data_IF_631499451021
#
_entry.id   IF_631499451021
#
_cell.length_a   1.000
_cell.length_b   1.000
_cell.length_c   1.000
_cell.angle_alpha   90.00
_cell.angle_beta   90.00
_cell.angle_gamma   90.00
#
_symmetry.space_group_name_H-M   'P 1'
#
loop_
_entity.id
_entity.type
_entity.pdbx_description
1 polymer ?
#
# COMPACT_ATOMS: atom_id res chain seq x y z
N UNK A 1 -70.19 -19.91 27.10
CA UNK A 1 -69.98 -19.52 26.16
C UNK A 1 -68.69 -18.15 26.38
N UNK A 2 -67.09 -18.18 25.85
CA UNK A 2 -65.84 -17.15 26.16
C UNK A 2 -65.51 -17.69 24.73
N UNK A 3 -65.96 -17.39 23.31
CA UNK A 3 -65.36 -17.64 22.11
C UNK A 3 -65.25 -15.84 22.10
N UNK A 4 -64.24 -14.99 21.39
CA UNK A 4 -63.52 -13.98 20.98
C UNK A 4 -62.76 -13.73 22.12
N UNK A 5 -61.31 -14.51 22.14
CA UNK A 5 -59.77 -13.59 22.05
C UNK A 5 -58.94 -14.26 21.34
N UNK A 6 -58.66 -13.38 20.09
CA UNK A 6 -58.16 -13.51 19.64
C UNK A 6 -56.57 -13.20 19.98
N UNK A 7 -55.79 -14.18 19.68
CA UNK A 7 -54.07 -13.98 19.89
C UNK A 7 -53.67 -12.37 19.39
N UNK A 8 -53.02 -12.09 19.87
CA UNK A 8 -52.22 -11.08 19.57
C UNK A 8 -51.20 -11.65 18.91
N UNK A 9 -50.77 -11.66 17.47
CA UNK A 9 -49.80 -12.42 16.72
C UNK A 9 -48.83 -11.21 16.18
N UNK A 10 -49.16 -9.63 16.23
CA UNK A 10 -48.57 -8.54 16.36
C UNK A 10 -46.81 -8.64 16.19
N UNK A 11 -46.62 -9.17 17.47
CA UNK A 11 -44.99 -8.71 17.82
C UNK A 11 -44.60 -10.12 17.71
N UNK A 12 -44.85 -11.37 16.72
CA UNK A 12 -44.47 -12.81 16.18
C UNK A 12 -43.64 -12.08 14.79
N UNK A 13 -44.19 -10.84 14.22
CA UNK A 13 -43.98 -10.47 12.92
C UNK A 13 -42.92 -9.49 12.78
N UNK A 14 -42.97 -8.88 14.31
CA UNK A 14 -41.42 -7.86 14.29
C UNK A 14 -40.30 -8.41 14.30
N UNK A 15 -39.86 -8.72 13.19
CA UNK A 15 -38.43 -9.16 13.22
C UNK A 15 -37.70 -8.27 13.38
N UNK A 16 -37.72 -7.13 13.95
CA UNK A 16 -36.62 -6.26 14.39
C UNK A 16 -36.56 -6.38 16.17
N UNK A 17 -37.27 -6.93 16.31
CA UNK A 17 -37.54 -7.20 18.03
C UNK A 17 -37.31 -8.59 18.30
N UNK A 18 -36.51 -9.54 17.60
CA UNK A 18 -35.86 -10.30 17.63
C UNK A 18 -34.45 -10.41 18.27
N UNK A 19 -33.86 -11.13 19.43
CA UNK A 19 -32.34 -10.92 19.75
C UNK A 19 -31.20 -10.78 19.07
N UNK A 20 -31.79 -11.83 18.11
CA UNK A 20 -30.73 -11.62 17.27
C UNK A 20 -31.02 -10.75 16.16
N UNK A 21 -31.69 -10.51 15.53
CA UNK A 21 -31.87 -9.26 14.64
C UNK A 21 -31.52 -7.92 15.60
N UNK A 22 -31.62 -7.69 16.90
CA UNK A 22 -31.65 -6.55 17.36
C UNK A 22 -29.50 -6.62 17.61
N UNK A 23 -29.36 -7.29 18.19
CA UNK A 23 -27.62 -7.45 18.43
C UNK A 23 -27.24 -7.70 16.56
N UNK A 24 -27.87 -7.35 15.39
CA UNK A 24 -27.20 -6.87 14.43
C UNK A 24 -27.23 -5.94 14.14
N UNK A 25 -28.79 -5.09 13.96
CA UNK A 25 -28.82 -4.07 14.29
C UNK A 25 -27.92 -2.72 15.33
N UNK A 26 -27.82 -3.03 16.44
CA UNK A 26 -26.93 -2.56 17.42
C UNK A 26 -25.59 -3.25 16.94
N UNK A 27 -25.07 -3.43 16.25
CA UNK A 27 -23.71 -3.87 15.26
C UNK A 27 -23.86 -2.98 14.08
N UNK A 28 -24.89 -2.90 13.47
CA UNK A 28 -24.96 -2.33 12.15
C UNK A 28 -24.66 -0.72 12.34
N UNK A 29 -25.31 -0.07 13.98
CA UNK A 29 -25.67 1.18 14.03
C UNK A 29 -23.74 1.60 14.66
N UNK A 30 -23.59 0.70 15.50
CA UNK A 30 -22.31 1.02 16.05
C UNK A 30 -20.87 1.04 14.99
N UNK A 31 -21.20 0.41 13.89
CA UNK A 31 -20.58 0.27 12.46
C UNK A 31 -20.64 1.58 12.04
N UNK A 32 -22.45 2.56 11.91
CA UNK A 32 -22.64 3.85 11.65
C UNK A 32 -21.94 4.69 11.69
N UNK A 33 -21.21 4.46 13.21
CA UNK A 33 -20.23 5.73 13.69
C UNK A 33 -19.59 5.62 13.39
N UNK A 34 -18.63 4.11 13.29
CA UNK A 34 -17.22 4.46 12.35
C UNK A 34 -17.24 4.47 10.77
N UNK A 35 -18.25 5.15 10.05
CA UNK A 35 -18.02 5.51 8.51
C UNK A 35 -16.96 5.98 8.32
N UNK A 36 -16.39 6.85 9.02
CA UNK A 36 -15.48 8.11 8.98
C UNK A 36 -13.82 7.74 9.28
N UNK A 37 -13.86 6.24 9.72
CA UNK A 37 -12.44 5.96 10.07
C UNK A 37 -11.99 4.85 8.61
N UNK A 38 -10.72 5.49 8.37
CA UNK A 38 -10.16 4.60 7.32
C UNK A 38 -9.89 3.35 7.68
N UNK A 39 -10.12 2.57 6.70
CA UNK A 39 -9.11 1.09 6.93
C UNK A 39 -8.27 1.30 7.49
N UNK A 40 -6.67 1.50 7.19
CA UNK A 40 -5.84 1.61 7.92
C UNK A 40 -5.88 1.88 9.45
N UNK A 41 -6.97 3.05 9.50
CA UNK A 41 -7.18 3.46 11.21
C UNK A 41 -7.59 2.31 12.32
N UNK A 42 -9.04 1.69 11.29
CA UNK A 42 -9.65 0.33 12.09
C UNK A 42 -8.58 -0.69 12.19
N UNK A 43 -7.40 -0.85 11.41
CA UNK A 43 -6.10 -1.58 11.42
C UNK A 43 -5.65 -1.50 13.11
N UNK A 44 -5.31 0.12 12.66
CA UNK A 44 -4.43 0.27 14.11
C UNK A 44 -5.33 0.15 15.38
N UNK A 45 -6.43 0.45 15.36
CA UNK A 45 -6.89 0.06 16.76
C UNK A 45 -7.26 -1.07 17.14
N UNK A 46 -7.16 -2.42 16.32
CA UNK A 46 -6.90 -3.20 16.40
C UNK A 46 -6.06 -4.07 16.76
N UNK A 47 -5.41 -3.26 16.10
CA UNK A 47 -3.63 -4.05 16.50
C UNK A 47 -3.12 -3.26 17.48
N UNK A 48 -3.25 -2.18 17.83
CA UNK A 48 -2.58 -1.55 19.63
C UNK A 48 -3.26 -2.13 20.27
N UNK A 49 -4.83 -2.85 20.45
CA UNK A 49 -5.47 -3.13 21.62
C UNK A 49 -4.87 -5.04 21.50
N UNK A 50 -4.61 -5.70 20.55
CA UNK A 50 -4.36 -6.71 20.79
C UNK A 50 -2.77 -7.33 21.10
N UNK A 51 -1.95 -6.49 19.94
CA UNK A 51 -0.21 -6.26 20.23
C UNK A 51 0.18 -5.44 21.26
N UNK A 52 -0.25 -4.30 21.68
CA UNK A 52 0.63 -3.30 22.57
C UNK A 52 1.41 -4.00 23.90
N UNK A 53 2.50 -3.81 24.14
CA UNK A 53 3.16 -4.48 25.20
C UNK A 53 3.71 -6.39 24.70
N UNK A 54 2.58 -6.76 24.03
CA UNK A 54 3.22 -8.50 22.84
C UNK A 54 4.45 -8.06 21.85
N UNK A 55 4.66 -7.00 21.49
CA UNK A 55 5.50 -6.83 19.97
C UNK A 55 6.05 -5.51 19.95
N UNK A 56 7.52 -5.60 19.71
CA UNK A 56 8.18 -3.99 19.99
C UNK A 56 7.59 -3.45 18.94
N UNK A 57 7.51 -2.04 19.14
CA UNK A 57 6.80 -0.92 18.42
C UNK A 57 7.63 -1.37 17.08
N UNK A 58 9.14 -1.76 17.02
CA UNK A 58 10.14 -1.61 16.00
C UNK A 58 9.49 -2.22 14.51
N UNK A 59 8.94 -3.19 15.22
CA UNK A 59 8.29 -4.78 14.10
C UNK A 59 7.21 -4.19 13.67
N UNK A 60 6.31 -3.29 14.22
CA UNK A 60 5.48 -2.42 13.81
C UNK A 60 5.26 -2.03 12.44
N UNK A 61 5.23 -2.51 11.52
CA UNK A 61 5.27 -2.18 9.70
C UNK A 61 3.98 -1.26 9.36
N UNK A 62 3.51 -0.42 9.30
CA UNK A 62 1.99 0.19 9.05
C UNK A 62 2.30 0.15 7.55
N UNK A 63 1.29 -0.16 6.58
CA UNK A 63 1.08 -0.30 5.54
C UNK A 63 1.25 1.26 5.03
N UNK A 64 2.22 1.75 4.43
CA UNK A 64 2.62 3.10 3.80
C UNK A 64 1.85 2.88 2.30
N UNK A 65 0.93 3.84 2.11
CA UNK A 65 0.47 3.85 0.91
C UNK A 65 1.19 5.10 0.34
N UNK A 66 2.38 4.78 -0.13
CA UNK A 66 3.28 5.84 -1.06
C UNK A 66 2.64 6.38 -2.14
N UNK A 67 1.50 5.26 -3.03
CA UNK A 67 0.47 6.16 -4.11
C UNK A 67 -0.18 7.56 -3.64
N UNK A 68 -0.74 7.54 -2.40
CA UNK A 68 -1.11 8.75 -2.10
C UNK A 68 -0.84 9.71 -1.63
N UNK A 69 0.93 9.61 -0.58
CA UNK A 69 1.69 10.63 -0.38
C UNK A 69 2.55 11.28 -1.71
N UNK A 70 2.77 10.59 -2.30
CA UNK A 70 3.21 11.37 -3.97
C UNK A 70 2.31 12.03 -4.58
N UNK A 71 1.23 11.42 -4.57
CA UNK A 71 0.15 12.46 -5.36
C UNK A 71 -0.43 13.77 -4.63
N UNK A 72 0.04 13.59 -2.99
CA UNK A 72 -0.56 14.46 -2.07
C UNK A 72 0.41 16.12 -1.88
N UNK A 73 1.91 15.12 -2.25
CA UNK A 73 3.14 16.17 -2.19
C UNK A 73 4.12 16.26 -3.63
N UNK A 74 4.57 17.21 -3.83
CA UNK A 74 4.97 17.23 -4.96
C UNK A 74 6.87 16.92 -4.50
N UNK A 75 6.90 17.10 -3.50
CA UNK A 75 8.33 16.89 -2.62
C UNK A 75 8.69 15.27 -2.42
N UNK A 76 7.09 14.85 -1.71
CA UNK A 76 7.27 13.27 -2.10
C UNK A 76 7.48 12.76 -3.17
N UNK A 77 6.30 13.01 -3.96
CA UNK A 77 6.58 12.47 -5.66
C UNK A 77 8.40 12.62 -6.24
N UNK A 78 8.83 13.93 -5.68
CA UNK A 78 10.52 14.05 -6.30
C UNK A 78 11.30 12.70 -5.25
N UNK A 79 11.20 12.79 -3.75
CA UNK A 79 12.02 11.81 -3.52
C UNK A 79 11.84 10.17 -4.02
N UNK A 80 10.67 10.02 -4.33
CA UNK A 80 9.87 8.70 -4.63
C UNK A 80 11.07 8.32 -6.21
N UNK A 81 10.80 9.55 -7.18
CA UNK A 81 11.18 9.28 -8.11
C UNK A 81 13.37 9.57 -8.42
N UNK A 82 13.35 10.10 -7.30
CA UNK A 82 15.31 9.62 -7.08
C UNK A 82 15.39 8.49 -6.34
N UNK A 83 13.97 7.96 -5.62
CA UNK A 83 14.82 6.43 -5.46
C UNK A 83 14.34 5.37 -6.04
N UNK A 84 13.98 5.64 -6.95
CA UNK A 84 13.33 4.67 -8.42
C UNK A 84 14.60 5.15 -9.63
N UNK A 85 15.59 5.59 -9.45
CA UNK A 85 16.56 6.21 -10.20
C UNK A 85 17.83 5.73 -9.78
N UNK A 86 17.82 5.73 -7.99
CA UNK A 86 18.95 4.79 -7.39
C UNK A 86 18.89 2.97 -7.57
N UNK A 87 17.60 3.16 -7.81
CA UNK A 87 17.17 1.34 -7.80
C UNK A 87 17.78 0.98 -9.44
N UNK A 88 17.02 1.89 -10.47
CA UNK A 88 17.83 1.60 -12.14
C UNK A 88 18.94 1.53 -11.29
N UNK A 89 19.85 2.19 -11.01
CA UNK A 89 21.49 1.71 -10.63
C UNK A 89 22.43 0.71 -10.54
N UNK A 90 21.61 0.18 -9.09
CA UNK A 90 21.37 -1.21 -8.68
C UNK A 90 20.95 -2.07 -9.69
N UNK A 91 20.07 -2.24 -10.07
CA UNK A 91 19.54 -3.07 -11.12
C UNK A 91 21.10 -2.93 -12.72
N UNK A 92 21.06 -2.00 -13.02
CA UNK A 92 22.67 -2.34 -13.99
C UNK A 92 23.71 -2.80 -13.10
N UNK A 93 23.92 -2.50 -12.15
CA UNK A 93 25.33 -3.30 -11.78
C UNK A 93 24.81 -4.68 -11.65
N UNK A 94 24.03 -5.07 -11.43
CA UNK A 94 23.39 -6.24 -11.21
C UNK A 94 23.11 -7.12 -12.61
N UNK A 95 22.69 -6.47 -13.57
CA UNK A 95 22.48 -6.87 -14.91
C UNK A 95 24.02 -6.96 -15.40
N UNK A 96 25.06 -5.76 -14.77
CA UNK A 96 26.12 -6.19 -15.52
C UNK A 96 27.11 -7.30 -15.39
N UNK A 97 27.20 -7.31 -13.79
CA UNK A 97 27.59 -8.90 -12.88
C UNK A 97 27.14 -9.93 -13.72
N UNK A 98 25.80 -10.24 -14.06
CA UNK A 98 25.32 -11.34 -14.99
C UNK A 98 25.48 -11.74 -15.87
N UNK A 99 26.15 -10.35 -17.20
CA UNK A 99 26.52 -10.24 -17.98
C UNK A 99 28.19 -11.18 -18.02
N UNK A 100 28.92 -10.51 -17.49
CA UNK A 100 30.26 -10.89 -17.06
C UNK A 100 30.18 -12.67 -16.83
N UNK A 101 28.98 -12.81 -16.22
CA UNK A 101 29.45 -14.74 -15.99
C UNK A 101 28.44 -15.39 -17.16
N UNK A 102 27.97 -14.47 -18.19
CA UNK A 102 27.38 -15.48 -19.59
C UNK A 102 28.76 -15.59 -20.45
N UNK A 103 29.43 -16.95 -20.77
CA UNK A 103 30.33 -16.78 -21.94
C UNK A 103 29.80 -16.35 -23.09
N UNK A 104 31.01 -16.26 -23.64
CA UNK A 104 30.45 -15.23 -25.36
C UNK A 104 30.79 -16.71 -25.75
N UNK A 105 30.06 -17.02 -26.71
CA UNK A 105 30.65 -18.78 -26.99
C UNK A 105 30.06 -17.72 -28.82
N UNK A 106 30.98 -17.83 -29.50
CA UNK A 106 30.68 -17.98 -31.09
C UNK A 106 32.09 -17.79 -31.71
N UNK A 107 31.98 -17.53 -32.94
CA UNK A 107 33.08 -17.25 -34.03
C UNK A 107 33.40 -16.27 -34.49
N UNK A 108 31.72 -15.39 -34.03
CA UNK A 108 31.77 -13.82 -34.42
C UNK A 108 31.77 -13.39 -32.74
N UNK A 109 32.38 -12.74 -32.10
CA UNK A 109 32.55 -11.76 -30.84
C UNK A 109 32.00 -10.60 -31.78
N UNK A 110 31.06 -9.93 -31.43
CA UNK A 110 30.93 -8.54 -32.00
C UNK A 110 31.74 -8.15 -31.06
N UNK A 111 32.92 -7.01 -31.52
CA UNK A 111 33.21 -6.66 -31.12
C UNK A 111 33.10 -4.97 -30.52
N UNK A 112 34.09 -4.21 -30.33
CA UNK A 112 33.90 -2.69 -29.68
C UNK A 112 32.30 -2.12 -29.73
N UNK A 113 31.84 -2.23 -30.82
CA UNK A 113 30.53 -1.51 -31.83
C UNK A 113 29.33 -2.60 -30.81
N UNK A 114 29.71 -3.57 -30.64
CA UNK A 114 28.09 -4.62 -30.15
C UNK A 114 28.52 -4.45 -28.45
N UNK A 115 29.47 -3.76 -27.91
CA UNK A 115 29.76 -3.70 -26.40
C UNK A 115 28.85 -2.28 -26.19
N UNK A 116 28.93 -1.24 -26.68
CA UNK A 116 28.62 -0.24 -27.00
C UNK A 116 27.04 -0.35 -26.71
N UNK A 117 26.36 -1.13 -27.77
CA UNK A 117 25.20 -1.09 -28.01
C UNK A 117 24.28 -1.77 -26.94
N UNK A 118 25.32 -2.86 -26.67
CA UNK A 118 24.88 -4.01 -25.56
C UNK A 118 24.77 -3.15 -24.19
N UNK A 119 25.85 -2.46 -23.97
CA UNK A 119 26.00 -1.03 -22.84
C UNK A 119 24.92 -0.17 -22.43
N UNK A 120 24.34 0.42 -23.89
CA UNK A 120 23.25 0.83 -23.75
C UNK A 120 22.16 0.81 -23.99
N UNK A 121 21.77 -1.26 -24.31
CA UNK A 121 20.18 -1.46 -24.17
C UNK A 121 20.29 -2.39 -22.78
N UNK A 122 21.54 -2.50 -21.59
CA UNK A 122 21.29 -2.71 -19.92
C UNK A 122 20.61 -1.39 -19.67
N UNK A 123 21.19 -0.33 -20.18
CA UNK A 123 20.90 0.81 -19.22
C UNK A 123 19.20 0.93 -19.62
N UNK A 124 18.56 0.78 -20.56
CA UNK A 124 17.31 1.10 -21.00
C UNK A 124 16.64 0.23 -20.52
N UNK A 125 17.07 -1.38 -20.21
CA UNK A 125 16.61 -2.63 -19.37
C UNK A 125 16.63 -2.00 -18.06
N UNK A 126 17.60 -1.92 -17.12
CA UNK A 126 17.96 -1.35 -15.93
C UNK A 126 16.81 0.06 -15.84
N UNK A 127 16.32 0.82 -16.30
CA UNK A 127 15.75 2.39 -16.07
C UNK A 127 13.72 1.14 -16.43
N UNK A 128 13.80 0.46 -17.28
CA UNK A 128 12.49 0.05 -17.55
C UNK A 128 11.80 -1.03 -16.31
N UNK A 129 13.06 -2.02 -15.79
CA UNK A 129 13.06 -2.79 -15.23
C UNK A 129 12.80 -1.99 -13.49
N UNK A 130 13.17 -1.37 -13.14
CA UNK A 130 13.17 -0.01 -11.66
C UNK A 130 11.68 0.34 -12.11
N UNK A 131 11.55 0.83 -13.04
CA UNK A 131 10.16 2.10 -13.24
C UNK A 131 8.68 0.78 -13.19
N UNK A 132 8.93 -0.34 -13.86
CA UNK A 132 7.45 -0.83 -13.86
C UNK A 132 7.46 -1.87 -13.01
N UNK A 133 8.65 -2.76 -13.19
CA UNK A 133 9.17 -3.92 -11.95
C UNK A 133 10.05 -3.78 -10.38
N UNK A 134 9.26 -3.12 -10.11
CA UNK A 134 10.32 -1.95 -8.97
C UNK A 134 10.60 -3.76 -7.78
N UNK A 135 11.70 -3.87 -7.69
CA UNK A 135 12.25 -4.41 -6.48
C UNK A 135 12.37 -4.60 -4.91
N UNK A 136 11.44 -3.60 -5.11
CA UNK A 136 11.18 -2.67 -3.68
C UNK A 136 12.48 -1.88 -2.80
N UNK A 137 13.28 -1.88 -3.45
CA UNK A 137 14.89 -1.13 -2.96
C UNK A 137 13.99 0.53 -3.13
N UNK A 138 13.33 0.62 -3.78
CA UNK A 138 12.93 2.24 -4.25
C UNK A 138 12.41 2.72 -3.21
N UNK A 139 10.84 1.78 -2.77
CA UNK A 139 10.31 1.85 -1.95
C UNK A 139 11.11 1.97 -0.20
N UNK A 140 11.95 1.45 -0.12
CA UNK A 140 12.96 1.15 1.46
C UNK A 140 13.57 1.99 1.33
N UNK A 141 14.36 2.76 0.14
CA UNK A 141 14.67 4.43 0.70
C UNK A 141 13.82 5.00 0.79
N UNK A 142 12.58 5.37 0.02
CA UNK A 142 11.72 6.27 0.07
C UNK A 142 11.45 6.06 1.63
N UNK A 143 11.04 5.05 2.12
CA UNK A 143 10.83 4.84 3.62
C UNK A 143 11.70 5.31 4.77
N UNK A 144 12.77 4.77 4.52
CA UNK A 144 14.21 5.20 5.17
C UNK A 144 14.11 6.85 5.21
N UNK A 145 13.77 7.54 4.24
CA UNK A 145 14.15 9.44 4.29
C UNK A 145 12.38 10.12 4.44
N UNK A 146 11.42 9.23 4.01
CA UNK A 146 10.66 9.98 3.99
C UNK A 146 10.03 10.40 5.61
N UNK A 147 10.27 9.30 6.46
CA UNK A 147 10.57 9.80 7.80
C UNK A 147 10.78 11.17 8.05
N UNK A 148 12.26 12.03 7.78
CA UNK A 148 12.40 12.76 7.84
C UNK A 148 11.53 14.38 7.26
N UNK A 149 10.62 14.14 6.26
CA UNK A 149 10.08 14.76 6.09
C UNK A 149 9.03 15.43 7.11
N UNK A 150 8.52 16.32 7.09
CA UNK A 150 6.95 16.60 7.51
C UNK A 150 5.72 15.65 7.10
N UNK A 151 4.65 15.49 8.25
CA UNK A 151 3.49 14.75 7.89
C UNK A 151 2.65 15.21 6.82
N UNK A 152 1.95 14.97 6.27
CA UNK A 152 1.54 14.97 5.35
C UNK A 152 0.32 15.60 5.43
N UNK A 153 0.17 16.92 5.00
CA UNK A 153 -0.80 17.92 5.35
C UNK A 153 -2.40 17.27 4.52
N UNK A 154 -3.12 16.52 4.86
CA UNK A 154 -4.30 15.85 4.62
C UNK A 154 -5.36 17.65 4.19
N UNK A 155 -5.44 18.59 4.88
CA UNK A 155 -6.18 19.66 4.93
C UNK A 155 -6.14 20.65 3.90
N UNK A 156 -5.25 19.99 2.72
CA UNK A 156 -5.27 20.97 1.59
C UNK A 156 -5.85 20.37 0.33
N UNK A 157 -6.53 18.96 0.66
CA UNK A 157 -7.54 18.56 0.14
C UNK A 157 -9.07 18.90 -0.12
N UNK A 158 -9.30 19.76 0.96
CA UNK A 158 -10.71 20.17 0.97
C UNK A 158 -11.09 21.27 0.89
N UNK A 159 -10.41 22.09 0.15
CA UNK A 159 -10.24 23.17 -0.91
C UNK A 159 -10.47 23.59 -1.96
N UNK A 160 -9.83 22.28 -2.95
CA UNK A 160 -9.51 22.20 -4.47
C UNK A 160 -11.34 21.17 -4.94
N UNK A 161 -12.21 21.27 -4.12
CA UNK A 161 -13.82 20.85 -4.58
C UNK A 161 -14.71 21.79 -4.13
N UNK A 162 -14.66 22.73 -3.91
CA UNK A 162 -15.54 24.03 -3.66
C UNK A 162 -15.79 24.80 -4.96
#
# INVERSE_FOLDING_TARGET
>A
MKIDFIQDYTNRLNLVEKPEVKSLLDIENSNKEKRNVSFPELLREEFNEKLSGKISSSEIRLPHNIKEEIATDPYRKKLYSVSVEVESIFVKMMLSEMKKTVEKSGLIDGGHAEAIFEDMLYDEYSKNLSSNSSLGLAEQIYQSYSSQLAPVDSSRKTDRKA
#
